data_IF_324696034242
#
_entry.id   IF_324696034242
#
_cell.length_a   1.000
_cell.length_b   1.000
_cell.length_c   1.000
_cell.angle_alpha   90.00
_cell.angle_beta   90.00
_cell.angle_gamma   90.00
#
_symmetry.space_group_name_H-M   'P 1'
#
loop_
_entity.id
_entity.type
_entity.pdbx_description
1 polymer ?
#
# COMPACT_ATOMS: atom_id res chain seq x y z
N UNK A 1 -7.28 11.32 -52.52
CA UNK A 1 -7.63 12.48 -52.17
C UNK A 1 -8.00 12.88 -51.38
N UNK A 2 -7.03 13.77 -51.19
CA UNK A 2 -7.71 15.51 -51.00
C UNK A 2 -8.52 16.04 -50.25
N UNK A 3 -8.40 16.84 -49.27
CA UNK A 3 -7.49 17.61 -48.78
C UNK A 3 -7.84 18.51 -47.53
N UNK A 4 -6.52 18.97 -46.65
CA UNK A 4 -6.64 19.58 -45.64
C UNK A 4 -7.75 20.82 -45.59
N UNK A 5 -8.43 21.07 -44.28
CA UNK A 5 -8.86 22.48 -44.22
C UNK A 5 -8.54 22.25 -42.53
N UNK A 6 -7.20 23.19 -42.54
CA UNK A 6 -7.57 24.54 -42.04
C UNK A 6 -8.18 25.23 -40.54
N UNK A 7 -7.07 25.98 -40.12
CA UNK A 7 -7.03 26.29 -38.55
C UNK A 7 -7.98 28.10 -38.39
N UNK A 8 -8.42 27.57 -37.46
CA UNK A 8 -9.62 28.75 -36.96
C UNK A 8 -9.45 28.63 -35.13
N UNK A 9 -8.42 29.04 -34.36
CA UNK A 9 -7.96 31.05 -34.22
C UNK A 9 -8.94 30.94 -33.31
N UNK A 10 -8.81 31.33 -32.08
CA UNK A 10 -10.19 32.34 -31.07
C UNK A 10 -10.54 31.61 -30.27
N UNK A 11 -10.62 31.03 -28.90
CA UNK A 11 -11.01 31.92 -27.93
C UNK A 11 -11.05 31.51 -26.54
N UNK A 12 -10.15 32.95 -26.37
CA UNK A 12 -10.23 33.71 -24.56
C UNK A 12 -9.72 32.85 -23.93
N UNK A 13 -8.63 33.45 -23.62
CA UNK A 13 -8.01 33.01 -21.79
C UNK A 13 -9.02 34.16 -21.04
N UNK A 14 -9.18 33.42 -20.05
CA UNK A 14 -9.94 33.63 -18.90
C UNK A 14 -8.91 33.93 -17.73
N UNK A 15 -8.48 35.01 -17.93
CA UNK A 15 -7.43 35.29 -16.24
C UNK A 15 -9.42 35.74 -16.08
N UNK A 16 -9.04 34.76 -14.68
CA UNK A 16 -9.92 35.28 -13.47
C UNK A 16 -9.50 35.72 -12.11
N UNK A 17 -9.88 36.66 -11.63
CA UNK A 17 -8.88 37.64 -10.71
C UNK A 17 -9.18 36.63 -9.21
N UNK A 18 -8.05 36.79 -8.62
CA UNK A 18 -7.79 36.51 -6.94
C UNK A 18 -8.62 37.70 -6.26
N UNK A 19 -9.92 37.46 -5.78
CA UNK A 19 -10.48 38.51 -4.54
C UNK A 19 -11.65 38.22 -3.83
N UNK A 20 -10.55 38.10 -2.13
CA UNK A 20 -11.47 37.14 -1.26
C UNK A 20 -12.62 37.50 -0.74
N UNK A 21 -12.76 36.36 -0.09
CA UNK A 21 -13.94 36.53 0.84
C UNK A 21 -14.11 35.75 2.01
N UNK A 22 -13.75 36.66 2.82
CA UNK A 22 -13.66 36.03 4.41
C UNK A 22 -14.89 35.78 4.84
N UNK A 23 -14.88 34.19 4.93
CA UNK A 23 -16.32 33.77 6.27
C UNK A 23 -15.26 33.30 7.57
N UNK A 24 -15.75 34.66 8.21
CA UNK A 24 -16.04 34.51 9.67
C UNK A 24 -17.27 33.42 9.95
N UNK A 25 -16.82 32.41 10.19
CA UNK A 25 -18.19 31.04 10.65
C UNK A 25 -17.48 30.84 11.76
N UNK A 26 -17.86 31.61 12.80
CA UNK A 26 -18.01 30.77 14.72
C UNK A 26 -18.84 29.51 14.36
N UNK A 27 -18.18 28.47 13.81
CA UNK A 27 -19.18 27.66 14.18
C UNK A 27 -18.88 26.65 15.57
N UNK A 28 -19.97 26.53 16.25
CA UNK A 28 -19.93 26.03 17.84
C UNK A 28 -18.97 25.38 17.73
N UNK A 29 -17.69 24.83 18.83
CA UNK A 29 -17.58 23.62 18.99
C UNK A 29 -18.22 22.39 19.62
N UNK A 30 -18.13 21.77 19.17
CA UNK A 30 -18.87 20.66 18.22
C UNK A 30 -17.75 19.31 19.82
N UNK A 31 -19.06 19.12 20.53
CA UNK A 31 -18.36 17.99 21.83
C UNK A 31 -18.92 16.62 21.19
N UNK A 32 -18.39 15.71 21.49
CA UNK A 32 -19.04 14.36 21.14
C UNK A 32 -18.75 14.03 19.47
N UNK A 33 -17.67 13.77 18.59
CA UNK A 33 -17.17 12.65 18.07
C UNK A 33 -16.85 11.74 19.39
N UNK A 34 -18.61 11.12 19.55
CA UNK A 34 -17.86 9.59 20.12
C UNK A 34 -17.94 8.93 19.11
N UNK A 35 -16.71 8.78 18.87
CA UNK A 35 -15.62 7.75 18.59
C UNK A 35 -15.83 6.69 19.29
N UNK A 36 -17.18 6.09 18.54
CA UNK A 36 -17.11 4.39 19.36
C UNK A 36 -15.78 3.72 18.46
N UNK A 37 -14.65 4.21 19.46
CA UNK A 37 -13.67 3.20 19.15
C UNK A 37 -14.01 1.86 18.91
N UNK A 38 -13.35 1.07 18.12
CA UNK A 38 -14.05 0.05 17.37
C UNK A 38 -13.18 -0.83 18.55
N UNK A 39 -13.91 -1.98 18.62
CA UNK A 39 -13.06 -3.25 20.13
C UNK A 39 -11.90 -3.59 19.55
N UNK A 40 -10.59 -3.22 20.27
CA UNK A 40 -9.58 -3.60 20.02
C UNK A 40 -8.98 -4.66 19.62
N UNK A 41 -8.64 -5.35 19.13
CA UNK A 41 -8.20 -6.57 18.67
C UNK A 41 -6.80 -6.71 19.98
N UNK A 42 -6.42 -7.70 20.85
CA UNK A 42 -5.52 -8.19 21.40
C UNK A 42 -5.11 -9.73 21.07
N UNK A 43 -5.75 -10.44 20.05
CA UNK A 43 -5.39 -11.24 19.86
C UNK A 43 -5.72 -11.93 18.22
N UNK A 44 -5.29 -12.80 17.30
CA UNK A 44 -5.99 -13.38 16.67
C UNK A 44 -6.45 -14.83 16.79
N UNK A 45 -7.61 -15.00 16.14
CA UNK A 45 -7.97 -16.74 16.26
C UNK A 45 -7.99 -17.31 14.94
N UNK A 46 -8.07 -16.69 14.08
CA UNK A 46 -7.69 -16.95 12.75
C UNK A 46 -6.94 -16.57 11.64
N UNK A 47 -6.58 -16.75 10.68
CA UNK A 47 -5.63 -16.21 9.53
C UNK A 47 -5.88 -15.36 8.99
N UNK A 48 -7.36 -14.58 8.88
CA UNK A 48 -8.00 -13.48 8.18
C UNK A 48 -8.06 -12.84 9.27
N UNK A 49 -7.45 -13.07 10.56
CA UNK A 49 -7.98 -11.78 11.41
C UNK A 49 -6.33 -11.36 11.35
N UNK A 50 -5.87 -11.65 10.81
CA UNK A 50 -3.90 -10.92 10.46
C UNK A 50 -3.98 -10.75 9.17
N UNK A 51 -3.25 -9.11 8.77
CA UNK A 51 -2.50 -8.71 7.44
C UNK A 51 -1.07 -8.40 7.42
N UNK A 52 -0.77 -7.52 6.46
CA UNK A 52 0.33 -7.35 6.16
C UNK A 52 0.76 -6.33 7.18
N UNK A 53 1.88 -6.02 7.74
CA UNK A 53 2.12 -5.17 8.86
C UNK A 53 2.74 -3.48 7.74
N UNK A 54 2.99 -4.16 6.35
CA UNK A 54 3.42 -3.07 5.79
C UNK A 54 2.61 -2.67 4.31
N UNK A 55 2.47 -2.08 3.82
CA UNK A 55 1.76 -1.83 2.25
C UNK A 55 2.49 -2.68 1.20
N UNK A 56 3.94 -2.18 1.30
CA UNK A 56 4.86 -3.38 0.18
C UNK A 56 5.78 -4.45 1.03
N UNK A 57 6.40 -5.23 0.37
CA UNK A 57 7.48 -5.75 0.86
C UNK A 57 7.27 -6.30 2.06
N UNK A 58 6.24 -6.44 2.85
CA UNK A 58 6.06 -7.35 4.25
C UNK A 58 6.81 -7.92 4.79
N UNK A 59 7.27 -8.46 6.02
CA UNK A 59 8.27 -9.37 6.05
C UNK A 59 7.36 -9.82 7.43
N UNK A 60 6.17 -8.86 8.10
CA UNK A 60 5.59 -9.02 9.27
C UNK A 60 4.22 -9.07 9.66
N UNK A 61 3.25 -9.43 10.28
CA UNK A 61 1.67 -9.32 10.26
C UNK A 61 1.44 -8.83 11.35
N UNK A 62 0.02 -8.39 11.36
CA UNK A 62 -0.48 -7.37 12.16
C UNK A 62 -2.10 -7.67 12.22
N UNK A 63 -2.35 -7.68 13.16
CA UNK A 63 -4.26 -7.79 13.51
C UNK A 63 -4.69 -6.85 12.44
N UNK A 64 -5.85 -7.55 12.08
CA UNK A 64 -7.11 -6.45 11.09
C UNK A 64 -7.05 -4.66 11.81
N UNK A 65 -6.95 -5.01 12.88
CA UNK A 65 -7.59 -3.88 13.63
C UNK A 65 -6.45 -2.45 13.21
N UNK A 66 -5.07 -3.16 12.74
CA UNK A 66 -3.55 -2.39 13.19
C UNK A 66 -3.28 -2.20 11.90
N UNK A 67 -4.27 -2.83 10.66
CA UNK A 67 -4.25 -2.73 9.33
C UNK A 67 -3.66 -1.35 9.01
N UNK A 68 -2.03 -1.35 8.43
CA UNK A 68 -1.47 0.09 7.85
C UNK A 68 -2.50 0.68 6.48
N UNK A 69 -2.94 2.21 6.58
CA UNK A 69 -3.82 2.70 5.80
C UNK A 69 -2.77 2.82 4.23
N UNK A 70 -3.44 1.79 3.51
CA UNK A 70 -2.11 1.95 1.50
C UNK A 70 -2.76 2.33 0.62
N UNK A 71 -4.40 3.43 1.34
CA UNK A 71 -5.01 3.61 0.00
C UNK A 71 -3.90 4.63 -1.23
N UNK A 72 -3.13 5.59 -0.35
CA UNK A 72 -2.50 6.20 -1.05
C UNK A 72 -0.90 5.83 -1.52
N UNK A 73 -0.61 4.79 -1.37
CA UNK A 73 0.91 3.78 -1.38
C UNK A 73 0.93 3.32 -2.70
N UNK A 74 1.87 4.00 -3.59
CA UNK A 74 1.67 3.55 -5.18
C UNK A 74 3.44 2.33 -4.86
N UNK A 75 2.89 0.79 -4.65
CA UNK A 75 4.31 0.44 -4.24
C UNK A 75 5.08 -0.16 -5.66
N UNK A 76 6.00 -0.39 -5.99
CA UNK A 76 6.90 -0.59 -6.93
C UNK A 76 6.80 -1.89 -8.27
N UNK A 77 6.00 -2.87 -7.62
CA UNK A 77 5.28 -3.68 -8.66
C UNK A 77 6.40 -4.67 -8.19
N UNK A 78 7.80 -4.36 -7.57
CA UNK A 78 8.60 -5.27 -7.50
C UNK A 78 8.37 -6.50 -6.78
N UNK A 79 8.97 -7.77 -6.67
CA UNK A 79 8.49 -8.96 -5.81
C UNK A 79 9.85 -9.14 -5.27
N UNK A 80 9.82 -8.99 -4.13
CA UNK A 80 11.52 -8.78 -3.15
C UNK A 80 11.17 -10.05 -2.68
N UNK A 81 12.47 -10.76 -3.05
CA UNK A 81 13.16 -11.83 -1.65
C UNK A 81 12.82 -11.66 -0.19
N UNK A 82 12.17 -12.56 0.35
CA UNK A 82 12.38 -12.74 2.01
C UNK A 82 10.89 -11.92 2.68
N UNK A 83 10.02 -11.11 1.26
CA UNK A 83 8.73 -11.00 1.98
C UNK A 83 7.50 -11.63 1.27
N UNK A 84 6.44 -11.07 1.49
CA UNK A 84 5.38 -12.11 1.13
C UNK A 84 4.34 -11.31 0.12
N UNK A 85 5.66 -10.36 -1.10
CA UNK A 85 5.24 -9.83 -2.40
C UNK A 85 4.92 -11.32 -3.09
N UNK A 86 4.06 -11.13 -4.03
CA UNK A 86 3.86 -12.36 -5.22
C UNK A 86 3.64 -13.48 -4.81
N UNK A 87 2.69 -13.93 -3.56
CA UNK A 87 2.44 -15.29 -2.85
C UNK A 87 3.50 -15.67 -2.98
N UNK A 88 4.83 -14.95 -2.52
CA UNK A 88 5.73 -15.56 -1.53
C UNK A 88 5.53 -16.07 -0.18
N UNK A 89 4.69 -15.17 0.66
CA UNK A 89 4.29 -15.81 2.05
C UNK A 89 2.95 -14.68 2.41
N UNK A 90 2.45 -15.40 3.12
CA UNK A 90 0.96 -14.93 3.89
C UNK A 90 1.11 -14.88 5.64
N UNK A 91 0.00 -14.07 6.36
CA UNK A 91 -0.12 -13.86 7.43
C UNK A 91 -0.97 -14.90 7.84
N UNK A 92 -0.68 -15.52 9.24
CA UNK A 92 -1.23 -16.82 9.64
C UNK A 92 -1.68 -16.07 11.01
N UNK A 93 -2.45 -16.95 11.71
CA UNK A 93 -2.57 -16.68 13.48
C UNK A 93 -2.21 -17.97 14.07
N UNK A 94 -1.26 -17.62 14.85
CA UNK A 94 -0.15 -18.62 15.83
C UNK A 94 -0.28 -18.39 17.30
N UNK A 95 -0.74 -19.36 18.09
CA UNK A 95 -0.90 -18.79 19.24
C UNK A 95 -1.25 -17.64 19.92
N UNK A 96 -2.49 -17.15 19.04
CA UNK A 96 -3.09 -15.80 19.45
C UNK A 96 -2.43 -15.00 18.86
N UNK A 97 -1.36 -15.18 18.21
CA UNK A 97 0.02 -13.98 17.64
C UNK A 97 -0.13 -14.20 16.22
N UNK A 98 -0.11 -12.66 15.06
CA UNK A 98 0.07 -12.61 13.68
C UNK A 98 1.28 -12.96 13.58
N UNK A 99 1.71 -13.95 12.39
CA UNK A 99 3.08 -13.92 12.26
C UNK A 99 3.13 -14.44 10.68
N UNK A 100 4.10 -13.69 9.83
CA UNK A 100 4.42 -13.99 8.40
C UNK A 100 4.97 -15.52 8.34
N UNK A 101 3.94 -16.01 7.44
CA UNK A 101 4.85 -17.54 6.84
C UNK A 101 5.43 -17.20 5.76
N UNK A 102 7.10 -16.79 5.11
CA UNK A 102 7.36 -16.74 4.10
C UNK A 102 7.98 -18.02 3.53
N UNK A 103 7.79 -18.37 2.44
CA UNK A 103 8.40 -19.18 1.52
C UNK A 103 10.33 -19.05 1.69
N UNK A 104 11.27 -20.07 1.97
CA UNK A 104 12.28 -19.74 1.64
C UNK A 104 12.33 -19.38 0.40
N UNK A 105 13.67 -18.27 -0.28
CA UNK A 105 14.08 -18.27 -1.57
C UNK A 105 14.39 -19.29 -1.49
N UNK A 106 14.32 -20.06 -2.83
CA UNK A 106 15.03 -21.18 -3.85
C UNK A 106 16.26 -20.68 -3.19
N UNK A 107 17.24 -21.34 -2.17
CA UNK A 107 18.43 -21.64 -2.46
C UNK A 107 18.76 -21.64 -3.64
N UNK A 108 19.50 -20.62 -4.19
CA UNK A 108 20.36 -20.57 -5.58
C UNK A 108 20.91 -21.58 -5.23
N UNK A 109 20.70 -23.22 -6.10
CA UNK A 109 21.47 -24.33 -5.52
C UNK A 109 23.11 -23.82 -5.72
N UNK A 110 23.84 -23.93 -4.78
CA UNK A 110 24.93 -23.51 -4.69
C UNK A 110 25.58 -23.27 -6.49
N UNK A 111 25.68 -22.44 -7.26
CA UNK A 111 26.10 -22.58 -8.33
C UNK A 111 26.98 -23.26 -8.45
N UNK A 112 26.95 -24.57 -8.97
CA UNK A 112 27.76 -25.74 -9.61
C UNK A 112 28.37 -24.87 -10.59
N UNK A 113 29.72 -23.84 -10.27
CA UNK A 113 30.53 -23.63 -11.18
C UNK A 113 31.55 -24.63 -11.92
N UNK A 114 31.57 -24.73 -13.24
CA UNK A 114 32.07 -25.86 -13.84
C UNK A 114 33.47 -25.16 -13.57
N UNK A 115 33.79 -24.29 -13.02
CA UNK A 115 35.34 -23.74 -13.26
C UNK A 115 36.01 -24.29 -12.60
N UNK A 116 36.60 -25.73 -12.02
CA UNK A 116 38.07 -25.63 -11.37
C UNK A 116 38.48 -26.79 -12.69
N UNK A 117 38.06 -26.71 -13.71
CA UNK A 117 39.25 -27.66 -14.34
C UNK A 117 39.45 -26.90 -15.72
N UNK A 118 40.49 -26.04 -15.38
CA UNK A 118 41.65 -25.84 -16.07
C UNK A 118 43.25 -25.81 -15.26
N UNK A 119 42.62 -26.90 -15.70
CA UNK A 119 44.77 -27.37 -15.39
C UNK A 119 45.29 -27.04 -16.94
#
# INVERSE_FOLDING_TARGET
>A
MTMRILATLLCAVALSACGNAVSNGDKPADPTSSETAAPEMTACTADEDCVPATCCHATECVLKDKEPNCAEVACTRDCRPGTMDCGRGHCLCDAGKCRAEIKPEPELAPETTPDALAQ
#
